data_IF_200140430547
#
_entry.id   IF_200140430547
#
_cell.length_a   1.000
_cell.length_b   1.000
_cell.length_c   1.000
_cell.angle_alpha   90.00
_cell.angle_beta   90.00
_cell.angle_gamma   90.00
#
_symmetry.space_group_name_H-M   'P 1'
#
loop_
_entity.id
_entity.type
_entity.pdbx_description
1 polymer ?
#
# COMPACT_ATOMS: atom_id res chain seq x y z
N UNK A 1 -9.94 2.90 12.69
CA UNK A 1 -8.93 2.94 10.94
C UNK A 1 -8.65 1.54 11.11
N UNK A 2 -9.05 0.98 9.55
CA UNK A 2 -9.06 -0.60 9.04
C UNK A 2 -8.02 -0.85 8.99
N UNK A 3 -8.16 -2.66 9.77
CA UNK A 3 -6.71 -3.13 9.90
C UNK A 3 -5.92 -3.47 8.44
N UNK A 4 -6.43 -3.13 7.58
CA UNK A 4 -6.07 -3.02 6.20
C UNK A 4 -5.02 -1.63 6.13
N UNK A 5 -5.51 -0.76 6.74
CA UNK A 5 -4.72 0.64 6.60
C UNK A 5 -3.84 0.55 7.17
N UNK A 6 -4.09 0.00 8.61
CA UNK A 6 -2.84 -0.45 9.47
C UNK A 6 -1.37 -0.98 8.89
N UNK A 7 -2.26 -1.79 8.22
CA UNK A 7 -0.70 -2.59 7.91
C UNK A 7 0.20 -2.11 6.59
N UNK A 8 -0.57 -1.26 5.87
CA UNK A 8 -0.42 -0.70 4.86
C UNK A 8 0.67 0.44 5.43
N UNK A 9 0.20 0.93 6.31
CA UNK A 9 1.05 2.16 7.04
C UNK A 9 2.31 1.55 7.58
N UNK A 10 1.98 0.73 8.21
CA UNK A 10 3.36 -0.13 9.07
C UNK A 10 4.27 -0.34 7.45
N UNK A 11 3.68 -1.05 6.70
CA UNK A 11 4.84 -1.12 6.17
C UNK A 11 5.62 0.01 5.16
N UNK A 12 4.49 0.79 5.10
CA UNK A 12 5.26 1.92 4.60
C UNK A 12 6.48 2.87 5.65
N UNK A 13 5.63 2.73 7.32
CA UNK A 13 6.94 3.15 7.87
C UNK A 13 8.45 2.51 8.51
N UNK A 14 7.97 1.18 8.02
CA UNK A 14 9.51 0.55 8.07
C UNK A 14 10.00 0.50 6.52
N UNK A 15 9.53 0.96 5.67
CA UNK A 15 10.67 1.71 4.39
C UNK A 15 11.04 2.94 4.90
N UNK A 16 10.32 4.17 5.71
CA UNK A 16 10.97 4.99 6.11
C UNK A 16 12.28 4.66 7.24
N UNK A 17 12.36 3.79 8.20
CA UNK A 17 13.30 3.44 9.00
C UNK A 17 14.43 2.80 7.89
N UNK A 18 14.17 2.06 7.13
CA UNK A 18 15.25 1.66 6.27
C UNK A 18 16.45 2.87 5.55
N UNK A 19 15.80 3.81 4.99
CA UNK A 19 16.27 4.92 5.36
C UNK A 19 17.13 5.62 5.96
N UNK A 20 16.61 5.51 7.37
CA UNK A 20 17.25 6.74 8.03
C UNK A 20 18.38 5.28 8.86
N UNK A 21 18.54 4.09 8.26
CA UNK A 21 19.64 3.23 8.39
C UNK A 21 20.99 3.81 8.28
N UNK A 22 21.03 5.03 7.29
CA UNK A 22 22.50 5.88 6.62
C UNK A 22 23.04 6.70 7.74
N UNK A 23 21.89 7.11 8.91
CA UNK A 23 22.40 8.28 10.08
C UNK A 23 23.07 7.06 10.95
N UNK A 24 22.42 5.67 11.14
CA UNK A 24 23.55 4.40 11.69
C UNK A 24 24.82 4.55 11.15
N UNK A 25 24.85 4.02 10.01
CA UNK A 25 26.43 4.02 9.84
C UNK A 25 27.12 5.05 9.63
N UNK A 26 26.67 6.40 9.78
CA UNK A 26 27.54 7.41 10.14
C UNK A 26 28.06 7.87 11.72
N UNK A 27 26.99 7.36 12.66
CA UNK A 27 27.08 7.12 14.15
C UNK A 27 27.54 6.08 14.87
N UNK A 28 27.53 4.70 13.83
CA UNK A 28 28.04 3.39 14.67
C UNK A 28 28.30 2.43 13.90
N UNK A 29 29.06 2.96 12.79
CA UNK A 29 29.63 2.51 11.33
C UNK A 29 28.74 1.38 10.74
N UNK A 30 29.65 0.87 9.55
CA UNK A 30 28.93 -0.72 8.76
C UNK A 30 28.11 -1.59 9.60
N UNK A 31 29.07 -1.93 10.27
CA UNK A 31 28.35 -3.66 11.21
C UNK A 31 27.01 -3.23 11.94
N UNK A 32 26.67 -1.92 12.26
CA UNK A 32 25.79 -1.40 13.12
C UNK A 32 24.41 -1.21 12.10
N UNK A 33 25.08 -0.56 10.99
CA UNK A 33 24.08 -0.47 10.12
C UNK A 33 23.69 -1.50 9.50
N UNK A 34 24.50 -2.74 9.33
CA UNK A 34 24.21 -4.05 8.45
C UNK A 34 22.99 -4.89 9.43
N UNK A 35 23.40 -4.68 10.84
CA UNK A 35 22.46 -5.19 11.65
C UNK A 35 20.89 -4.97 11.75
N UNK A 36 21.02 -3.23 11.38
CA UNK A 36 19.67 -2.95 11.87
C UNK A 36 18.96 -3.03 10.56
N UNK A 37 19.57 -2.68 9.44
CA UNK A 37 18.76 -3.43 7.92
C UNK A 37 17.94 -4.55 8.35
N UNK A 38 18.95 -5.61 8.72
CA UNK A 38 18.48 -7.06 9.03
C UNK A 38 17.16 -6.91 9.83
N UNK A 39 17.42 -6.11 10.92
CA UNK A 39 16.45 -6.09 12.10
C UNK A 39 14.89 -5.47 11.15
N UNK A 40 15.14 -4.57 10.23
CA UNK A 40 14.34 -3.68 9.51
C UNK A 40 13.51 -5.27 8.31
N UNK A 41 14.84 -5.71 7.91
CA UNK A 41 14.02 -7.04 6.96
C UNK A 41 13.14 -7.60 7.30
N UNK A 42 13.34 -7.66 9.08
CA UNK A 42 12.49 -9.27 9.57
C UNK A 42 11.38 -8.45 9.66
N UNK A 43 11.19 -7.32 10.34
CA UNK A 43 10.49 -6.71 10.99
C UNK A 43 8.95 -6.31 9.47
N UNK A 44 9.71 -5.79 8.48
CA UNK A 44 9.34 -6.12 7.18
C UNK A 44 8.57 -7.13 6.99
N UNK A 45 9.13 -8.28 6.75
CA UNK A 45 8.87 -9.55 6.24
C UNK A 45 7.85 -10.07 7.54
N UNK A 46 7.56 -9.39 8.77
CA UNK A 46 6.73 -10.35 9.44
C UNK A 46 5.60 -9.15 9.15
N UNK A 47 5.50 -7.98 8.43
CA UNK A 47 4.33 -7.21 8.07
C UNK A 47 3.52 -7.91 6.94
N UNK A 48 4.52 -8.15 5.85
CA UNK A 48 4.16 -8.71 4.95
C UNK A 48 3.50 -10.73 5.17
N UNK A 49 3.62 -11.24 5.93
CA UNK A 49 3.07 -11.82 6.45
C UNK A 49 2.03 -11.75 7.13
N UNK A 50 1.65 -10.80 7.80
CA UNK A 50 0.94 -10.21 8.27
C UNK A 50 -0.61 -9.41 7.39
N UNK A 51 -0.01 -9.15 6.10
CA UNK A 51 -0.50 -8.72 4.90
C UNK A 51 -1.27 -9.93 4.28
N UNK A 52 -0.31 -11.05 4.00
CA UNK A 52 -0.76 -12.60 3.22
C UNK A 52 -2.19 -12.87 3.90
N UNK A 53 -1.84 -12.52 5.28
CA UNK A 53 -3.58 -13.34 6.23
C UNK A 53 -4.35 -12.70 5.87
N UNK A 54 -4.40 -11.30 5.57
CA UNK A 54 -5.44 -10.27 5.64
C UNK A 54 -6.14 -9.64 3.76
N UNK A 55 -5.42 -9.94 3.28
CA UNK A 55 -5.51 -9.73 1.99
C UNK A 55 -5.81 -11.12 0.92
N UNK A 56 -5.46 -12.02 1.37
CA UNK A 56 -5.48 -13.27 0.92
C UNK A 56 -5.05 -13.14 -0.67
N UNK A 57 -6.21 -13.48 -1.63
CA UNK A 57 -6.26 -13.73 -2.81
C UNK A 57 -5.74 -12.37 -3.77
N UNK A 58 -5.48 -11.09 -2.71
CA UNK A 58 -5.04 -10.21 -3.36
C UNK A 58 -3.64 -9.74 -3.13
N UNK A 59 -3.08 -10.80 -1.89
CA UNK A 59 -1.50 -10.41 -1.07
C UNK A 59 -0.38 -10.61 -2.61
N UNK A 60 -0.59 -11.20 -4.01
CA UNK A 60 0.36 -11.25 -4.78
C UNK A 60 0.35 -9.85 -5.19
N UNK A 61 -0.23 -9.22 -5.40
CA UNK A 61 -0.53 -7.50 -5.98
C UNK A 61 0.54 -6.39 -5.04
N UNK A 62 -0.36 -7.15 -3.79
CA UNK A 62 0.73 -6.09 -2.45
C UNK A 62 1.82 -6.07 -1.96
N UNK A 63 2.10 -7.52 -2.21
CA UNK A 63 3.79 -8.58 -2.03
C UNK A 63 4.63 -7.69 -3.47
N UNK A 64 4.34 -8.01 -4.66
CA UNK A 64 5.22 -7.48 -5.56
C UNK A 64 5.38 -5.76 -5.36
N UNK A 65 4.25 -5.16 -5.37
CA UNK A 65 4.28 -3.64 -4.85
C UNK A 65 4.87 -2.79 -3.63
N UNK A 66 5.27 -3.81 -2.70
CA UNK A 66 5.57 -3.52 -1.62
C UNK A 66 7.73 -4.19 -1.45
N UNK A 67 7.44 -5.54 -2.25
CA UNK A 67 9.07 -5.97 -2.27
C UNK A 67 9.57 -4.62 -3.84
N UNK A 68 9.01 -4.10 -4.22
CA UNK A 68 9.42 -3.57 -5.31
C UNK A 68 10.18 -2.45 -4.65
N UNK A 69 9.37 -1.69 -3.77
CA UNK A 69 9.18 -0.61 -3.08
C UNK A 69 10.57 -0.73 -2.11
N UNK A 70 10.50 -2.11 -0.95
CA UNK A 70 11.27 -2.51 -0.48
C UNK A 70 13.02 -2.41 -0.99
N UNK A 71 13.06 -2.90 -2.31
CA UNK A 71 14.12 -3.34 -3.17
C UNK A 71 14.94 -1.92 -3.37
N UNK A 72 13.91 -0.77 -3.76
CA UNK A 72 14.30 0.68 -4.40
C UNK A 72 15.00 1.43 -2.92
N UNK A 73 14.21 1.20 -2.01
CA UNK A 73 14.29 1.77 -0.71
C UNK A 73 15.83 1.43 0.27
N UNK A 74 16.06 0.07 -0.02
CA UNK A 74 16.96 -0.56 0.64
C UNK A 74 18.33 -0.08 -0.48
N UNK A 75 18.02 -0.54 -1.43
CA UNK A 75 19.21 0.17 -2.73
C UNK A 75 19.85 1.52 -2.59
N UNK A 76 18.87 2.58 -2.00
CA UNK A 76 19.16 3.87 -2.08
C UNK A 76 19.94 3.89 -0.28
N UNK A 77 19.10 3.04 0.78
CA UNK A 77 19.85 3.03 1.88
C UNK A 77 21.38 2.62 1.46
N UNK A 78 21.59 1.91 0.76
CA UNK A 78 23.28 1.26 0.79
C UNK A 78 23.95 2.26 -0.22
N UNK A 79 23.51 3.01 -1.30
CA UNK A 79 23.66 3.97 -2.03
C UNK A 79 24.32 5.16 -0.90
N UNK A 80 23.74 5.69 -0.30
CA UNK A 80 23.73 6.77 0.79
C UNK A 80 24.75 6.58 1.60
N UNK A 81 25.09 4.81 2.50
CA UNK A 81 25.97 4.74 3.08
C UNK A 81 27.85 4.76 2.15
N UNK A 82 27.31 3.89 0.58
CA UNK A 82 28.85 4.20 -0.40
C UNK A 82 29.18 5.43 -0.73
N UNK A 83 28.93 6.32 -0.94
CA UNK A 83 28.74 7.80 -1.71
C UNK A 83 29.01 8.96 -0.23
N UNK A 84 30.32 9.08 -0.52
CA UNK A 84 30.80 10.34 0.45
C UNK A 84 30.38 12.05 0.71
N UNK A 85 30.02 11.91 -0.95
CA UNK A 85 29.92 13.55 -1.25
C UNK A 85 28.36 14.25 -1.42
N UNK A 86 28.25 15.11 -0.52
CA UNK A 86 26.83 15.69 -0.22
C UNK A 86 25.61 15.92 -1.30
N UNK A 87 26.57 16.24 -2.71
CA UNK A 87 25.75 16.83 -3.74
C UNK A 87 24.93 15.40 -4.50
N UNK A 88 26.07 13.94 -4.15
CA UNK A 88 24.85 13.06 -4.94
C UNK A 88 24.34 12.45 -3.59
N UNK A 89 24.30 12.75 -2.31
CA UNK A 89 23.11 12.33 -1.39
C UNK A 89 22.16 12.85 -1.88
N UNK A 90 21.95 14.32 -2.01
CA UNK A 90 20.49 15.25 -2.73
C UNK A 90 20.19 14.13 -3.71
N UNK A 91 21.12 13.72 -4.78
CA UNK A 91 20.40 13.22 -5.98
C UNK A 91 20.07 11.51 -6.31
N UNK A 92 20.41 10.96 -4.60
CA UNK A 92 19.90 9.47 -4.71
C UNK A 92 18.76 10.07 -3.94
N UNK A 93 18.26 10.76 -3.20
CA UNK A 93 16.75 10.90 -2.43
C UNK A 93 15.80 11.70 -3.61
N UNK A 94 16.21 12.14 -5.08
CA UNK A 94 15.52 12.93 -5.19
C UNK A 94 14.86 11.91 -6.63
N UNK A 95 16.20 10.63 -7.07
CA UNK A 95 15.67 9.69 -7.80
C UNK A 95 15.29 8.80 -7.09
N UNK A 96 15.12 7.86 -5.40
CA UNK A 96 14.18 7.49 -4.83
C UNK A 96 12.63 8.16 -4.63
N UNK A 97 12.95 9.65 -4.67
CA UNK A 97 11.34 10.08 -4.50
C UNK A 97 10.65 10.23 -6.05
N UNK A 98 11.63 10.30 -6.93
CA UNK A 98 11.13 9.88 -8.03
C UNK A 98 10.27 8.48 -8.78
N UNK A 99 11.35 7.42 -8.36
CA UNK A 99 10.99 6.12 -7.98
C UNK A 99 10.08 5.63 -7.57
N UNK A 100 9.71 6.16 -6.51
CA UNK A 100 8.42 5.60 -5.67
C UNK A 100 7.20 6.40 -6.40
N UNK A 101 7.21 7.45 -6.77
CA UNK A 101 5.98 8.25 -7.77
C UNK A 101 5.95 7.52 -9.27
N UNK A 102 7.12 7.08 -9.67
CA UNK A 102 7.04 6.78 -11.12
C UNK A 102 6.02 4.77 -10.74
N UNK A 103 6.81 3.89 -9.51
CA UNK A 103 6.19 2.95 -8.93
C UNK A 103 4.47 2.79 -9.01
N UNK A 104 4.16 3.99 -7.35
CA UNK A 104 2.92 4.32 -7.88
C UNK A 104 2.34 4.20 -9.20
N UNK A 105 2.49 5.25 -9.68
CA UNK A 105 2.02 5.53 -11.16
C UNK A 105 2.14 4.21 -11.83
N UNK A 106 2.63 3.32 -12.50
CA UNK A 106 3.35 2.04 -12.85
C UNK A 106 2.05 0.98 -12.18
N UNK A 107 2.13 0.72 -10.89
CA UNK A 107 1.21 -0.37 -10.14
C UNK A 107 0.14 -0.05 -10.59
N UNK A 108 -0.48 1.60 -10.60
CA UNK A 108 -1.87 1.92 -10.54
C UNK A 108 -2.65 1.82 -11.78
N UNK A 109 -1.65 1.87 -13.10
CA UNK A 109 -2.08 1.73 -14.23
C UNK A 109 -2.22 -0.05 -14.69
N UNK A 110 -1.07 -0.45 -14.20
CA UNK A 110 -1.17 -2.07 -14.24
C UNK A 110 -2.37 -2.65 -13.73
N UNK A 111 -1.98 -2.65 -12.54
CA UNK A 111 -2.88 -3.48 -11.27
C UNK A 111 -4.19 -3.07 -10.71
N UNK A 112 -4.33 -1.92 -11.42
CA UNK A 112 -5.78 -1.05 -10.97
C UNK A 112 -6.61 -1.84 -10.73
N UNK A 113 -7.66 -1.56 -9.37
CA UNK A 113 -8.78 -2.36 -9.65
C UNK A 113 -9.75 -1.49 -10.07
N UNK A 114 -10.80 -2.24 -11.00
CA UNK A 114 -12.29 -1.17 -10.95
C UNK A 114 -13.28 -2.03 -9.94
N UNK A 115 -13.26 -2.94 -9.43
CA UNK A 115 -14.05 -3.77 -8.41
C UNK A 115 -13.27 -4.14 -7.12
N UNK A 116 -14.43 -3.89 -5.76
CA UNK A 116 -14.04 -4.38 -4.29
C UNK A 116 -14.66 -4.73 -4.20
N UNK A 117 -14.87 -5.74 -3.01
CA UNK A 117 -15.92 -6.76 -2.50
C UNK A 117 -16.13 -6.00 -1.34
N UNK A 118 -17.28 -5.54 -0.92
CA UNK A 118 -17.98 -5.04 0.06
C UNK A 118 -18.97 -5.42 0.82
N UNK A 119 -19.42 -5.19 2.41
CA UNK A 119 -20.74 -6.02 3.09
C UNK A 119 -21.69 -4.89 3.03
N UNK A 120 -23.13 -5.77 3.11
CA UNK A 120 -23.97 -5.03 2.55
C UNK A 120 -24.22 -4.96 4.10
N UNK A 121 -24.72 -3.55 4.52
CA UNK A 121 -25.12 -3.04 6.03
C UNK A 121 -26.63 -2.57 5.76
N UNK A 122 -27.31 -2.38 4.83
CA UNK A 122 -28.76 -1.98 4.18
C UNK A 122 -29.01 -1.85 2.58
N UNK A 123 -30.10 -2.43 2.24
CA UNK A 123 -30.48 -2.24 1.19
C UNK A 123 -31.61 -2.11 0.69
N UNK A 124 -32.15 -1.01 -0.10
CA UNK A 124 -33.60 -0.98 -0.67
C UNK A 124 -33.51 -2.04 -2.08
N UNK A 125 -34.82 -1.13 -2.68
CA UNK A 125 -34.86 -1.40 -4.12
C UNK A 125 -33.59 -0.95 -5.34
N UNK A 126 -33.66 0.07 -4.61
CA UNK A 126 -32.36 0.75 -5.82
C UNK A 126 -31.26 1.27 -5.22
N UNK A 127 -31.26 1.16 -3.89
CA UNK A 127 -29.97 1.73 -3.37
C UNK A 127 -29.18 0.91 -1.97
N UNK A 128 -28.12 0.59 -2.15
CA UNK A 128 -27.63 -0.21 -0.60
C UNK A 128 -26.17 0.56 -0.09
N UNK A 129 -26.76 0.61 1.50
CA UNK A 129 -25.26 0.98 1.75
C UNK A 129 -24.30 -0.16 1.75
N UNK A 130 -23.10 -0.35 1.13
CA UNK A 130 -21.92 -1.16 1.71
C UNK A 130 -20.48 -0.77 2.18
N UNK A 131 -20.41 -1.64 3.39
CA UNK A 131 -18.97 -1.26 3.86
C UNK A 131 -18.19 -1.93 2.76
N UNK A 132 -16.97 -1.15 2.86
CA UNK A 132 -15.71 -1.40 1.54
C UNK A 132 -14.65 -1.22 2.71
N UNK A 133 -13.66 -2.03 2.58
CA UNK A 133 -12.74 -2.30 3.24
C UNK A 133 -11.62 -1.33 2.59
N UNK A 134 -10.45 -0.94 3.34
CA UNK A 134 -9.35 0.04 2.47
C UNK A 134 -9.18 -0.98 1.63
N UNK A 135 -8.53 -0.27 0.23
CA UNK A 135 -7.55 -0.71 -0.91
C UNK A 135 -7.26 -0.06 -1.72
N UNK A 136 -5.58 -0.14 -1.65
CA UNK A 136 -4.50 0.63 -2.49
C UNK A 136 -4.82 0.92 -3.61
N UNK A 137 -5.10 -0.27 -4.45
CA UNK A 137 -5.17 -0.83 -6.06
C UNK A 137 -6.55 0.15 -6.43
N UNK A 138 -7.81 -0.10 -5.68
CA UNK A 138 -9.00 0.37 -5.98
C UNK A 138 -9.11 1.78 -5.80
N UNK A 139 -8.00 2.31 -4.83
CA UNK A 139 -7.90 3.90 -4.48
C UNK A 139 -9.14 4.20 -3.83
N UNK A 140 -9.41 3.70 -2.80
CA UNK A 140 -10.85 3.66 -1.97
C UNK A 140 -10.04 3.85 -0.15
N UNK A 141 -10.74 4.41 0.53
CA UNK A 141 -10.77 4.70 1.73
C UNK A 141 -11.61 3.48 2.32
N UNK A 142 -11.51 2.96 3.43
CA UNK A 142 -12.19 2.02 4.17
C UNK A 142 -13.72 2.88 4.85
N UNK A 143 -14.53 2.26 4.45
CA UNK A 143 -15.98 3.01 5.10
C UNK A 143 -17.28 2.78 4.60
N UNK A 144 -18.15 3.35 5.08
CA UNK A 144 -19.93 3.45 4.18
C UNK A 144 -19.78 4.18 3.35
N UNK A 145 -20.46 3.42 2.08
CA UNK A 145 -20.94 3.85 1.14
C UNK A 145 -22.33 3.83 0.33
N UNK A 146 -22.87 4.33 -0.18
CA UNK A 146 -24.21 4.24 -0.66
C UNK A 146 -24.17 4.39 -2.19
N UNK A 147 -24.33 2.90 -2.96
CA UNK A 147 -24.15 2.65 -4.19
C UNK A 147 -25.72 2.47 -4.42
N UNK A 148 -25.51 2.26 -6.13
CA UNK A 148 -26.83 1.50 -6.83
C UNK A 148 -26.87 0.21 -6.48
N UNK A 149 -28.57 0.05 -6.46
CA UNK A 149 -28.58 -1.63 -6.67
C UNK A 149 -29.81 -2.23 -7.98
N UNK A 150 -30.04 -3.46 -8.76
CA UNK A 150 -31.46 -3.26 -9.07
C UNK A 150 -32.08 -4.01 -8.50
N UNK A 151 -31.58 -4.63 -7.15
CA UNK A 151 -32.30 -5.10 -6.44
C UNK A 151 -32.07 -5.47 -5.11
N UNK A 152 -33.16 -5.58 -3.83
CA UNK A 152 -33.18 -5.54 -2.37
C UNK A 152 -31.74 -6.86 -2.06
N UNK A 153 -30.75 -6.42 -1.37
CA UNK A 153 -29.81 -7.35 -1.42
C UNK A 153 -29.70 -7.39 -0.06
N UNK A 154 -29.45 -9.06 0.60
CA UNK A 154 -29.47 -9.61 2.30
C UNK A 154 -28.30 -8.63 2.71
N UNK A 155 -28.76 -8.35 3.69
CA UNK A 155 -27.85 -7.81 4.67
C UNK A 155 -26.79 -8.89 5.03
N UNK A 156 -25.52 -8.18 4.96
CA UNK A 156 -24.28 -9.46 5.82
C UNK A 156 -23.60 -9.91 4.33
N UNK A 157 -24.58 -9.79 3.52
CA UNK A 157 -23.90 -10.26 1.92
C UNK A 157 -22.59 -9.69 1.57
N UNK A 158 -21.94 -10.31 0.91
CA UNK A 158 -20.58 -10.20 0.53
C UNK A 158 -20.88 -9.80 -1.33
N UNK A 159 -20.75 -8.48 -1.51
CA UNK A 159 -20.81 -8.03 -2.72
C UNK A 159 -19.97 -7.17 -3.38
N UNK A 160 -19.76 -7.36 -4.97
CA UNK A 160 -18.75 -6.64 -5.72
C UNK A 160 -19.41 -5.19 -5.99
N UNK A 161 -18.40 -4.18 -5.90
CA UNK A 161 -19.10 -3.15 -5.91
C UNK A 161 -18.24 -2.37 -6.97
N UNK A 162 -18.37 -2.03 -8.32
CA UNK A 162 -17.76 -1.28 -9.11
C UNK A 162 -17.45 -0.46 -8.81
N UNK A 163 -16.27 0.43 -9.19
CA UNK A 163 -15.10 1.73 -8.71
C UNK A 163 -15.59 2.83 -9.98
N UNK A 164 -16.42 3.69 -10.16
CA UNK A 164 -15.83 4.19 -11.50
C UNK A 164 -14.63 5.19 -11.34
N UNK A 165 -13.96 5.25 -12.18
CA UNK A 165 -12.90 5.84 -12.44
C UNK A 165 -13.09 7.26 -12.93
N UNK A 166 -12.75 8.32 -12.32
CA UNK A 166 -12.93 9.35 -13.13
C UNK A 166 -11.21 10.06 -12.86
N UNK A 167 -11.08 10.87 -13.64
CA UNK A 167 -9.39 11.32 -13.73
C UNK A 167 -9.10 11.78 -12.23
N UNK A 168 -9.77 12.64 -11.52
CA UNK A 168 -9.14 13.07 -10.13
C UNK A 168 -9.97 12.06 -8.94
N UNK A 169 -11.04 11.14 -9.36
CA UNK A 169 -11.53 10.80 -8.12
C UNK A 169 -11.92 9.57 -8.41
N UNK A 170 -12.52 8.31 -7.62
CA UNK A 170 -12.74 7.36 -7.55
C UNK A 170 -13.91 7.06 -6.56
N UNK A 171 -15.18 6.91 -7.16
CA UNK A 171 -16.43 6.58 -6.57
C UNK A 171 -16.77 5.25 -6.48
N UNK A 172 -17.39 4.58 -5.38
CA UNK A 172 -18.22 3.18 -5.64
C UNK A 172 -19.51 4.02 -6.42
N UNK A 173 -20.01 3.43 -7.29
CA UNK A 173 -20.87 3.06 -8.34
C UNK A 173 -22.26 2.51 -7.93
N UNK A 174 -21.80 1.19 -8.25
CA UNK A 174 -23.14 -0.12 -8.50
C UNK A 174 -22.59 -1.19 -7.81
N UNK A 175 -23.64 -2.04 -7.31
CA UNK A 175 -23.19 -3.36 -6.96
C UNK A 175 -23.07 -4.17 -8.61
N UNK A 176 -22.59 -5.19 -8.39
CA UNK A 176 -22.82 -6.26 -9.49
C UNK A 176 -23.49 -7.38 -8.69
#
# INVERSE_FOLDING_TARGET
MDRRQKLIIAALLVLCFVVIGSFINEFFGFFSFAAYEIFCTVLFSGILYAIRKEFKNEFARYLAYFCILYALVLYSAFALVNIKEPVTNMDIFIILIMGIIVINILFRVIFGKSTVEGKVILSDSEIAVVELPFDLFAGISSGRYVVETSKKLEKGKIVKVLIKRTFFKRIPDRVL
#
